data_IF_478176857781
#
_entry.id   IF_478176857781
#
_cell.length_a   1.000
_cell.length_b   1.000
_cell.length_c   1.000
_cell.angle_alpha   90.00
_cell.angle_beta   90.00
_cell.angle_gamma   90.00
#
_symmetry.space_group_name_H-M   'P 1'
#
loop_
_entity.id
_entity.type
_entity.pdbx_description
1 polymer ?
#
# COMPACT_ATOMS: atom_id res chain seq x y z
N UNK A 1 -25.85 10.69 -22.02
CA UNK A 1 -25.49 10.29 -20.53
C UNK A 1 -24.46 9.93 -20.38
N UNK A 2 -24.06 8.99 -21.16
CA UNK A 2 -22.08 8.67 -20.47
C UNK A 2 -21.36 9.91 -19.57
N UNK A 3 -21.63 11.04 -20.37
CA UNK A 3 -20.37 12.14 -20.12
C UNK A 3 -20.52 12.08 -19.27
N UNK A 4 -21.65 12.59 -18.31
CA UNK A 4 -21.81 13.02 -17.04
C UNK A 4 -21.83 12.32 -16.22
N UNK A 5 -22.11 10.74 -16.21
CA UNK A 5 -21.75 10.12 -15.68
C UNK A 5 -20.37 9.71 -14.99
N UNK A 6 -19.06 9.74 -16.54
CA UNK A 6 -17.95 9.64 -15.88
C UNK A 6 -17.65 11.03 -15.29
N UNK A 7 -18.13 12.17 -15.46
CA UNK A 7 -17.41 13.62 -14.67
C UNK A 7 -17.98 13.54 -13.31
N UNK A 8 -19.07 12.74 -12.86
CA UNK A 8 -19.70 12.82 -10.85
C UNK A 8 -18.61 11.96 -10.87
N UNK A 9 -18.12 10.82 -11.70
CA UNK A 9 -17.47 9.46 -11.52
C UNK A 9 -16.11 10.14 -10.76
N UNK A 10 -15.59 11.03 -11.56
CA UNK A 10 -14.26 11.64 -11.27
C UNK A 10 -14.48 12.48 -10.32
N UNK A 11 -15.08 13.88 -10.57
CA UNK A 11 -14.83 14.32 -9.69
C UNK A 11 -15.40 13.78 -8.03
N UNK A 12 -16.39 12.58 -7.62
CA UNK A 12 -16.29 11.91 -6.56
C UNK A 12 -15.07 11.02 -6.25
N UNK A 13 -14.60 10.58 -7.38
CA UNK A 13 -13.53 10.01 -7.10
C UNK A 13 -12.45 10.74 -6.19
N UNK A 14 -12.11 12.05 -6.97
CA UNK A 14 -11.17 13.28 -6.34
C UNK A 14 -11.68 13.53 -4.91
N UNK A 15 -12.82 13.49 -4.53
CA UNK A 15 -13.42 14.29 -3.33
C UNK A 15 -12.76 12.93 -2.48
N UNK A 16 -13.29 11.99 -2.74
CA UNK A 16 -12.75 10.67 -1.91
C UNK A 16 -11.16 10.51 -1.93
N UNK A 17 -10.39 10.84 -2.53
CA UNK A 17 -8.95 10.77 -2.47
C UNK A 17 -8.39 11.71 -1.44
N UNK A 18 -8.96 12.95 -2.23
CA UNK A 18 -8.35 14.18 -0.88
C UNK A 18 -9.36 14.09 0.23
N UNK A 19 -10.35 13.31 1.04
CA UNK A 19 -10.52 13.10 2.10
C UNK A 19 -9.62 12.11 2.28
N UNK A 20 -9.57 10.96 2.04
CA UNK A 20 -8.35 10.01 2.43
C UNK A 20 -7.19 10.88 2.59
N UNK A 21 -6.68 10.90 1.77
CA UNK A 21 -4.93 12.05 1.93
C UNK A 21 -5.09 12.67 3.16
N UNK A 22 -6.57 13.65 3.66
CA UNK A 22 -6.45 14.27 4.94
C UNK A 22 -6.73 13.80 6.11
N UNK A 23 -7.21 12.61 5.73
CA UNK A 23 -7.29 11.43 7.01
C UNK A 23 -5.83 11.00 7.11
N UNK A 24 -4.94 10.75 6.05
CA UNK A 24 -3.76 10.08 6.29
C UNK A 24 -3.11 11.31 7.21
N UNK A 25 -2.76 12.10 6.90
CA UNK A 25 -2.01 13.69 6.97
C UNK A 25 -2.11 14.00 8.74
N UNK A 26 -3.84 14.06 8.97
CA UNK A 26 -4.08 14.05 10.61
C UNK A 26 -3.31 13.03 11.22
N UNK A 27 -3.56 11.77 11.00
CA UNK A 27 -3.04 10.59 11.69
C UNK A 27 -2.01 11.00 11.89
N UNK A 28 -0.80 10.38 11.01
CA UNK A 28 0.67 11.33 10.85
C UNK A 28 0.81 11.67 11.81
N UNK A 29 -0.18 13.66 11.54
CA UNK A 29 0.20 14.60 12.63
C UNK A 29 0.31 13.98 14.19
N UNK A 30 -1.27 13.60 14.40
CA UNK A 30 -1.50 13.14 15.92
C UNK A 30 -0.60 12.16 16.52
N UNK A 31 0.15 10.93 15.38
CA UNK A 31 1.00 10.00 15.59
C UNK A 31 1.99 10.87 16.24
N UNK A 32 2.96 11.67 15.66
CA UNK A 32 3.74 12.68 15.63
C UNK A 32 3.97 13.19 16.83
N UNK A 33 3.10 13.72 17.56
CA UNK A 33 2.21 15.14 18.27
C UNK A 33 2.51 13.85 19.76
N UNK A 34 1.82 12.48 19.49
CA UNK A 34 1.32 11.89 21.38
C UNK A 34 2.74 10.81 21.29
N UNK A 35 3.81 10.95 19.85
CA UNK A 35 5.16 10.28 20.31
C UNK A 35 6.32 10.99 21.03
N UNK A 36 5.96 12.80 20.43
CA UNK A 36 6.61 13.42 20.38
C UNK A 36 7.84 13.49 19.34
N UNK A 37 7.62 13.10 18.71
CA UNK A 37 8.25 12.88 17.37
C UNK A 37 8.36 14.22 16.38
N UNK A 38 9.21 14.21 15.73
CA UNK A 38 9.57 15.37 14.27
C UNK A 38 9.93 14.69 13.32
N UNK A 39 8.74 14.20 12.42
CA UNK A 39 9.27 13.73 11.28
C UNK A 39 10.01 14.21 10.42
N UNK A 40 10.96 13.49 10.07
CA UNK A 40 12.12 14.09 9.15
C UNK A 40 11.53 13.99 7.49
N UNK A 41 10.61 12.95 6.75
CA UNK A 41 10.18 12.64 5.62
C UNK A 41 8.53 12.35 5.71
N UNK A 42 7.83 11.99 4.97
CA UNK A 42 6.63 11.63 4.63
C UNK A 42 6.44 11.57 3.46
N UNK A 43 5.90 9.69 3.25
CA UNK A 43 5.81 8.75 2.03
C UNK A 43 4.59 8.68 1.98
N UNK A 44 3.63 8.95 0.68
CA UNK A 44 1.99 8.60 0.78
C UNK A 44 2.06 8.46 -0.21
N UNK A 45 1.62 7.18 -0.70
CA UNK A 45 0.82 6.68 -1.96
C UNK A 45 -0.58 6.42 -2.22
N UNK A 46 -0.86 6.88 -3.42
CA UNK A 46 -2.50 5.92 -3.12
C UNK A 46 -2.50 4.49 -3.99
N UNK A 47 -3.21 3.53 -3.75
CA UNK A 47 -2.99 1.97 -4.35
C UNK A 47 -4.72 2.13 -5.00
N UNK A 48 -5.70 2.82 -4.56
CA UNK A 48 -6.85 2.74 -5.09
C UNK A 48 -7.39 4.03 -5.97
N UNK A 49 -6.18 3.99 -7.00
CA UNK A 49 -7.30 5.55 -7.86
C UNK A 49 -6.76 5.66 -9.00
N UNK A 50 -7.64 6.83 -9.86
CA UNK A 50 -7.03 7.06 -11.31
C UNK A 50 -6.35 8.36 -11.22
N UNK A 51 -5.29 7.90 -12.18
CA UNK A 51 -4.46 9.37 -12.78
C UNK A 51 -4.94 9.93 -14.37
N UNK A 52 -5.04 10.70 -14.76
CA UNK A 52 -5.05 11.53 -15.67
C UNK A 52 -3.61 11.36 -16.54
N UNK A 53 -2.67 10.37 -17.01
CA UNK A 53 -1.76 10.75 -17.33
C UNK A 53 -1.09 10.37 -18.79
N UNK A 54 -0.64 10.68 -18.96
CA UNK A 54 0.46 10.31 -20.86
C UNK A 54 1.11 9.20 -20.31
N UNK A 55 0.73 8.87 -21.42
CA UNK A 55 1.06 6.82 -21.91
C UNK A 55 2.19 6.41 -22.82
N UNK A 56 1.81 7.64 -23.84
CA UNK A 56 2.69 7.73 -25.21
C UNK A 56 2.88 9.09 -25.48
N UNK A 57 3.67 9.79 -26.05
CA UNK A 57 3.93 11.33 -26.80
C UNK A 57 2.40 11.88 -27.43
N UNK A 58 1.72 12.30 -27.01
CA UNK A 58 0.31 12.90 -27.23
C UNK A 58 -0.58 12.21 -26.54
N UNK A 59 -0.76 11.08 -26.14
CA UNK A 59 -1.97 9.82 -25.90
C UNK A 59 -2.00 10.26 -24.30
N UNK A 60 -3.00 10.86 -24.07
CA UNK A 60 -3.67 11.12 -22.67
C UNK A 60 -4.47 9.92 -22.28
N UNK A 61 -4.33 9.17 -21.30
CA UNK A 61 -5.07 7.94 -20.38
C UNK A 61 -5.56 8.44 -19.33
N UNK A 62 -6.39 7.57 -18.93
CA UNK A 62 -6.82 7.47 -17.39
C UNK A 62 -6.01 6.19 -16.95
N UNK A 63 -5.70 6.10 -15.90
CA UNK A 63 -4.73 5.14 -15.69
C UNK A 63 -5.15 4.94 -14.03
N UNK A 64 -6.13 3.62 -14.17
CA UNK A 64 -6.38 3.39 -12.98
C UNK A 64 -5.40 1.84 -11.92
N UNK A 65 -5.24 2.41 -10.86
CA UNK A 65 -4.59 1.77 -10.13
C UNK A 65 -5.35 0.77 -8.78
N UNK A 66 -5.20 -0.13 -9.08
CA UNK A 66 -6.04 -0.97 -7.75
C UNK A 66 -5.14 -2.31 -7.89
N UNK A 67 -4.49 -2.02 -6.02
CA UNK A 67 -3.30 -3.34 -6.01
C UNK A 67 -2.40 -2.71 -6.54
N UNK A 68 -2.14 -1.89 -7.14
CA UNK A 68 -0.83 -1.17 -7.40
C UNK A 68 -0.61 0.59 -7.07
N UNK A 69 0.55 1.25 -7.33
CA UNK A 69 0.82 1.98 -7.06
C UNK A 69 1.77 2.85 -7.82
N UNK A 70 1.50 4.24 -8.02
CA UNK A 70 2.33 4.91 -8.89
C UNK A 70 3.87 4.66 -8.68
N UNK A 71 4.65 4.64 -10.02
CA UNK A 71 6.04 4.03 -9.59
C UNK A 71 6.80 4.92 -10.88
N UNK A 72 6.77 6.01 -10.71
CA UNK A 72 7.28 7.07 -11.80
C UNK A 72 8.71 7.39 -11.79
N UNK A 73 9.82 7.71 -12.32
CA UNK A 73 11.08 8.02 -12.08
C UNK A 73 11.35 8.80 -10.94
N UNK A 74 12.03 8.43 -10.14
CA UNK A 74 12.17 9.15 -8.95
C UNK A 74 11.22 9.59 -7.62
N UNK A 75 10.21 8.45 -7.81
CA UNK A 75 8.79 9.10 -7.23
C UNK A 75 8.72 8.10 -6.36
N UNK A 76 9.07 8.58 -4.91
CA UNK A 76 8.88 7.81 -3.54
C UNK A 76 7.76 6.90 -3.27
N UNK A 77 7.95 5.60 -2.81
CA UNK A 77 6.80 4.73 -2.47
C UNK A 77 6.76 3.84 -1.36
N UNK A 78 6.11 3.21 -0.55
CA UNK A 78 5.76 2.56 0.58
C UNK A 78 4.86 1.22 -0.14
N UNK A 79 5.69 0.20 0.24
CA UNK A 79 4.83 -1.63 -0.01
C UNK A 79 5.13 -2.25 1.30
N UNK A 80 3.82 -2.27 1.64
CA UNK A 80 4.22 -2.78 2.66
C UNK A 80 3.98 -4.44 2.59
N UNK A 81 4.52 -5.29 3.57
CA UNK A 81 4.52 -6.50 3.70
C UNK A 81 2.78 -7.21 4.20
N UNK A 82 3.38 -7.96 5.14
CA UNK A 82 1.99 -8.58 6.19
C UNK A 82 2.32 -7.74 7.55
N UNK A 83 1.63 -7.97 9.00
CA UNK A 83 1.76 -7.54 9.87
C UNK A 83 3.40 -8.21 10.82
N UNK A 84 3.81 -9.38 9.77
CA UNK A 84 4.85 -9.67 10.51
C UNK A 84 6.24 -10.07 9.61
N UNK A 85 5.78 -9.56 8.46
CA UNK A 85 6.81 -9.36 7.66
C UNK A 85 7.29 -7.76 7.01
N UNK A 86 8.21 -7.56 6.37
CA UNK A 86 8.80 -6.26 6.01
C UNK A 86 8.08 -5.38 5.06
N UNK A 87 8.01 -3.89 5.72
CA UNK A 87 7.42 -2.91 4.80
C UNK A 87 8.78 -2.48 3.87
N UNK A 88 8.64 -1.65 2.55
CA UNK A 88 9.59 -1.14 1.89
C UNK A 88 9.55 -0.17 1.32
N UNK A 89 10.31 1.22 1.89
CA UNK A 89 10.43 2.01 0.87
C UNK A 89 11.06 2.27 -0.47
N UNK A 90 10.85 2.50 -1.63
CA UNK A 90 11.33 2.40 -2.78
C UNK A 90 10.98 3.70 -3.35
N UNK A 91 12.07 3.83 -4.43
CA UNK A 91 11.73 4.43 -5.75
C UNK A 91 11.61 3.68 -7.00
N UNK A 92 10.62 4.39 -7.08
CA UNK A 92 10.00 4.14 -9.01
C UNK A 92 10.84 4.85 -10.12
N UNK A 93 11.30 3.15 -10.67
CA UNK A 93 12.33 3.45 -12.02
C UNK A 93 10.96 4.14 -13.15
N UNK A 94 10.07 4.35 -13.31
CA UNK A 94 9.44 4.50 -14.34
C UNK A 94 9.31 3.50 -15.23
N UNK A 95 9.05 2.70 -15.72
CA UNK A 95 8.55 1.40 -16.08
C UNK A 95 7.54 2.35 -17.11
N UNK A 96 7.54 2.43 -18.49
CA UNK A 96 6.52 2.71 -19.14
C UNK A 96 5.50 1.74 -19.63
N UNK A 97 6.30 0.40 -20.15
CA UNK A 97 5.62 -0.87 -20.43
C UNK A 97 4.83 -1.14 -19.37
N UNK A 98 5.05 -0.67 -17.66
CA UNK A 98 4.16 -1.31 -16.62
C UNK A 98 3.29 -0.10 -16.18
N UNK A 99 2.79 0.68 -17.07
CA UNK A 99 2.56 2.35 -16.94
C UNK A 99 2.99 2.93 -15.04
N UNK A 100 4.24 3.14 -15.56
CA UNK A 100 4.90 3.73 -14.65
C UNK A 100 4.39 3.44 -13.35
N UNK A 101 3.98 1.35 -13.07
CA UNK A 101 3.26 1.42 -11.61
C UNK A 101 4.22 0.26 -10.89
N UNK A 102 3.90 -0.05 -9.86
CA UNK A 102 4.47 -1.40 -9.27
C UNK A 102 3.08 -1.82 -8.32
N UNK A 103 3.47 -3.07 -7.78
CA UNK A 103 2.55 -3.61 -6.96
C UNK A 103 2.83 -2.53 -5.44
N UNK A 104 1.16 -2.68 -4.74
CA UNK A 104 1.30 -1.89 -3.55
C UNK A 104 1.21 -2.25 -2.40
N UNK A 105 1.74 -3.68 -2.27
CA UNK A 105 1.78 -4.82 -0.92
C UNK A 105 2.26 -5.50 -1.18
N UNK A 106 2.15 -6.90 -0.41
CA UNK A 106 2.55 -8.71 -0.81
C UNK A 106 1.39 -9.05 -1.86
N UNK A 107 0.50 -8.09 -1.27
CA UNK A 107 -1.27 -9.19 -1.97
C UNK A 107 -1.81 -10.31 -1.11
N UNK A 108 -2.22 -10.62 -1.38
CA UNK A 108 -3.18 -11.87 -0.52
C UNK A 108 -2.90 -13.29 -1.09
N UNK A 109 -2.32 -14.16 -0.52
CA UNK A 109 -2.83 -15.55 -1.37
C UNK A 109 -3.86 -16.52 -1.04
N UNK A 110 -4.71 -16.11 -0.17
CA UNK A 110 -5.93 -16.79 0.13
C UNK A 110 -7.15 -15.20 0.36
N UNK A 111 -8.48 -15.60 -0.19
CA UNK A 111 -9.31 -14.76 0.38
C UNK A 111 -9.94 -14.39 2.03
N UNK A 112 -10.06 -13.23 2.34
CA UNK A 112 -10.58 -12.81 3.46
C UNK A 112 -11.71 -14.13 4.50
N UNK A 113 -12.19 -14.89 3.97
CA UNK A 113 -13.21 -16.10 4.25
C UNK A 113 -12.12 -17.12 4.56
N UNK A 114 -11.00 -17.19 3.48
CA UNK A 114 -10.59 -18.82 3.97
C UNK A 114 -9.88 -18.72 5.08
N UNK A 115 -9.19 -17.48 4.95
CA UNK A 115 -8.28 -17.07 6.00
C UNK A 115 -9.00 -17.23 7.77
N UNK A 116 -10.06 -16.76 8.02
CA UNK A 116 -11.15 -17.17 8.71
C UNK A 116 -11.20 -18.57 8.99
N UNK A 117 -11.42 -19.44 7.78
CA UNK A 117 -11.85 -20.48 8.05
C UNK A 117 -10.47 -21.71 8.44
N UNK A 118 -9.01 -21.17 7.82
CA UNK A 118 -8.01 -21.99 8.30
C UNK A 118 -7.64 -21.44 9.26
N UNK A 119 -7.51 -20.20 9.93
CA UNK A 119 -6.61 -19.77 11.30
C UNK A 119 -7.39 -19.71 12.50
N UNK A 120 -7.00 -19.89 13.76
CA UNK A 120 -7.50 -19.14 14.62
C UNK A 120 -6.90 -18.11 15.45
N UNK A 121 -7.56 -17.10 15.98
CA UNK A 121 -6.78 -15.98 16.93
C UNK A 121 -5.70 -16.51 17.73
N UNK A 122 -5.83 -17.19 18.67
CA UNK A 122 -4.65 -17.85 19.09
C UNK A 122 -3.56 -18.61 18.15
N UNK A 123 -3.48 -18.81 16.94
CA UNK A 123 -2.38 -19.10 16.13
C UNK A 123 -2.04 -17.30 15.71
N UNK A 124 -2.52 -17.26 15.79
CA UNK A 124 -2.39 -15.41 15.26
C UNK A 124 -1.15 -14.72 16.16
N UNK A 125 -1.52 -14.49 17.87
CA UNK A 125 -1.33 -14.00 18.58
C UNK A 125 0.00 -14.95 18.83
N UNK A 126 0.16 -16.50 18.47
CA UNK A 126 1.46 -16.90 18.77
C UNK A 126 2.55 -16.59 17.21
N UNK A 127 2.35 -16.52 16.52
CA UNK A 127 3.06 -16.12 15.28
C UNK A 127 3.47 -14.78 15.46
N UNK A 128 2.63 -13.48 16.29
CA UNK A 128 3.03 -12.04 16.06
C UNK A 128 4.32 -12.14 17.20
N UNK A 129 3.53 -12.63 18.31
CA UNK A 129 4.80 -13.08 19.37
C UNK A 129 5.97 -13.42 18.80
N UNK A 130 6.32 -14.32 18.67
CA UNK A 130 7.46 -15.11 18.04
C UNK A 130 8.13 -14.27 17.05
N UNK A 131 7.70 -13.22 15.86
CA UNK A 131 8.07 -12.44 15.38
C UNK A 131 8.39 -10.37 15.91
N UNK A 132 8.17 -10.67 17.39
CA UNK A 132 8.28 -9.47 18.46
C UNK A 132 7.43 -8.60 17.75
N UNK A 133 6.32 -8.69 17.64
CA UNK A 133 5.18 -7.75 17.32
C UNK A 133 3.64 -7.33 17.80
N UNK A 134 3.55 -6.52 18.38
CA UNK A 134 2.59 -5.96 19.28
C UNK A 134 1.44 -5.63 17.93
N UNK A 135 0.31 -6.53 18.26
CA UNK A 135 -1.15 -6.31 17.77
C UNK A 135 -2.11 -5.59 18.15
N UNK A 136 -2.45 -4.77 17.95
CA UNK A 136 -4.08 -3.50 18.45
C UNK A 136 -4.60 -3.64 17.73
N UNK A 137 -5.96 -4.29 17.94
CA UNK A 137 -7.42 -4.61 17.06
C UNK A 137 -6.48 -5.98 16.63
N UNK A 138 -7.48 -5.78 15.96
CA UNK A 138 -7.30 -6.75 13.99
C UNK A 138 -7.57 -8.65 14.27
N UNK A 139 -8.09 -8.71 13.34
CA UNK A 139 -8.74 -10.25 13.44
C UNK A 139 -8.06 -11.07 12.61
N UNK A 140 -8.58 -12.48 12.40
CA UNK A 140 -7.40 -13.47 11.47
C UNK A 140 -7.32 -13.83 10.28
N UNK A 141 -8.54 -12.82 9.88
CA UNK A 141 -8.69 -12.67 8.13
C UNK A 141 -7.11 -11.88 8.12
N UNK A 142 -6.38 -11.09 8.60
CA UNK A 142 -5.46 -10.57 8.53
C UNK A 142 -3.73 -11.10 9.17
N UNK A 143 -4.17 -12.57 9.21
CA UNK A 143 -3.36 -13.62 9.48
C UNK A 143 -2.18 -13.17 8.55
N UNK A 144 -0.81 -13.39 8.88
CA UNK A 144 0.61 -12.95 7.67
C UNK A 144 0.56 -14.23 6.75
N UNK A 145 0.55 -15.30 7.38
CA UNK A 145 0.05 -16.52 6.22
C UNK A 145 -1.01 -16.44 5.31
N UNK A 146 -1.90 -15.29 4.99
CA UNK A 146 -2.75 -15.02 4.16
C UNK A 146 -2.16 -14.18 3.05
N UNK A 147 -0.78 -13.73 3.15
CA UNK A 147 -0.56 -12.97 2.10
C UNK A 147 0.72 -13.77 1.61
N UNK A 148 1.53 -13.15 0.60
CA UNK A 148 1.99 -13.74 -0.34
C UNK A 148 3.58 -13.32 -0.24
N UNK A 149 4.74 -14.16 -0.14
CA UNK A 149 6.35 -13.44 0.40
C UNK A 149 6.50 -12.37 -0.45
N UNK A 150 6.71 -11.01 0.65
CA UNK A 150 6.90 -9.88 -0.07
C UNK A 150 8.09 -9.87 -0.66
N UNK A 151 9.33 -10.71 -0.13
CA UNK A 151 11.10 -10.76 -0.58
C UNK A 151 10.68 -10.68 -2.26
N UNK A 152 9.84 -12.17 -2.60
CA UNK A 152 9.80 -12.71 -3.74
C UNK A 152 9.09 -11.77 -4.25
N UNK A 153 7.97 -10.62 -4.00
CA UNK A 153 7.20 -10.07 -4.26
C UNK A 153 8.08 -8.83 -5.00
N UNK A 154 8.95 -8.32 -4.52
CA UNK A 154 9.77 -7.48 -4.22
C UNK A 154 11.02 -7.59 -5.43
N UNK A 155 11.63 -8.91 -5.36
CA UNK A 155 12.24 -9.42 -6.36
C UNK A 155 11.53 -9.55 -7.34
N UNK A 156 10.71 -10.09 -8.27
CA UNK A 156 9.84 -9.71 -9.04
C UNK A 156 9.68 -8.64 -9.67
N UNK A 157 9.69 -7.58 -9.35
CA UNK A 157 9.52 -6.22 -9.76
C UNK A 157 10.59 -4.70 -9.15
N UNK A 158 12.07 -5.76 -9.43
CA UNK A 158 13.00 -4.71 -9.40
C UNK A 158 13.51 -4.02 -10.79
N UNK A 159 13.25 -4.41 -11.45
CA UNK A 159 12.89 -3.83 -12.74
C UNK A 159 11.62 -2.38 -12.91
N UNK A 160 10.95 -2.18 -11.64
CA UNK A 160 10.03 -1.22 -11.67
C UNK A 160 10.28 0.07 -10.25
N UNK A 161 11.19 -1.18 -9.51
CA UNK A 161 10.98 -0.01 -8.42
C UNK A 161 12.97 -0.19 -7.66
N UNK A 162 13.61 0.63 -7.44
CA UNK A 162 14.90 0.71 -6.51
C UNK A 162 14.63 0.35 -4.82
N UNK A 163 14.50 -0.42 -4.13
CA UNK A 163 14.81 -0.56 -2.48
C UNK A 163 15.48 0.63 -2.01
N UNK A 164 14.82 1.41 -1.33
CA UNK A 164 15.65 2.76 -0.46
C UNK A 164 15.87 1.95 0.97
N UNK A 165 14.92 1.48 1.46
CA UNK A 165 14.75 0.83 2.80
C UNK A 165 13.60 -0.18 3.04
N UNK A 166 14.23 -0.86 4.30
CA UNK A 166 13.06 -1.75 4.71
C UNK A 166 12.94 -1.96 6.42
N UNK A 167 12.13 -2.07 6.61
CA UNK A 167 11.86 -1.56 7.96
C UNK A 167 10.64 -2.90 8.20
N UNK A 168 10.88 -3.49 9.85
CA UNK A 168 10.11 -4.35 10.69
C UNK A 168 8.85 -3.83 11.49
N UNK A 169 7.73 -4.22 10.94
CA UNK A 169 6.99 -3.81 12.24
C UNK A 169 7.16 -4.00 13.48
N UNK A 170 6.57 -3.16 14.91
CA UNK A 170 7.08 -3.92 15.87
C UNK A 170 5.62 -3.28 16.70
N UNK A 171 4.68 -2.18 15.96
CA UNK A 171 3.88 -2.31 16.45
C UNK A 171 2.36 -2.23 15.39
N UNK A 172 1.62 -3.13 15.57
CA UNK A 172 0.61 -2.66 14.38
C UNK A 172 -0.86 -2.59 14.99
N UNK A 173 -1.24 -1.48 14.55
CA UNK A 173 -3.05 -0.96 14.66
C UNK A 173 -3.83 -1.33 13.69
N UNK A 174 -4.89 -2.33 13.62
CA UNK A 174 -5.86 -2.56 13.08
C UNK A 174 -7.57 -1.92 13.06
#
# INVERSE_FOLDING_TARGET
GDVYKRQEYWMSMNLAGDYARACHERIHLNLAKALGLKPLANVNNHHNFAWREEIAPGRMAIVHRKGATPAQKGQAGLIPGSMATAGYLVCGKGMEAALNSASHGAGRAMSRQKAKDSFTQSALKKLLSQAGVTLIGGSVEEMPLAYKDIDRVMYTQETLVEVQGKFMPRIVRM
#
